data_IF_179374668113
#
_entry.id   IF_179374668113
#
_cell.length_a   1.000
_cell.length_b   1.000
_cell.length_c   1.000
_cell.angle_alpha   90.00
_cell.angle_beta   90.00
_cell.angle_gamma   90.00
#
_symmetry.space_group_name_H-M   'P 1'
#
loop_
_entity.id
_entity.type
_entity.pdbx_description
1 polymer ?
#
# COMPACT_ATOMS: atom_id res chain seq x y z
N UNK A 1 6.67 -0.13 -6.66
CA UNK A 1 5.72 0.30 -5.16
C UNK A 1 6.46 -0.96 -4.13
N UNK A 2 6.98 -1.98 -4.65
CA UNK A 2 7.88 -2.51 -3.48
C UNK A 2 9.28 -2.01 -3.00
N UNK A 3 9.94 -1.54 -3.61
CA UNK A 3 11.32 -1.14 -3.71
C UNK A 3 11.65 -0.23 -2.76
N UNK A 4 10.66 1.09 -2.52
CA UNK A 4 10.77 2.47 -2.61
C UNK A 4 9.56 2.71 -1.39
N UNK A 5 8.60 2.99 -1.62
CA UNK A 5 7.13 3.59 -1.05
C UNK A 5 7.04 2.43 -0.01
N UNK A 6 6.73 0.99 -0.30
CA UNK A 6 6.74 -0.06 0.75
C UNK A 6 7.63 0.16 1.80
N UNK A 7 9.14 0.49 1.65
CA UNK A 7 10.01 0.13 2.69
C UNK A 7 10.23 1.49 3.66
N UNK A 8 9.76 2.52 2.68
CA UNK A 8 9.83 3.87 3.37
C UNK A 8 8.52 4.34 4.12
N UNK A 9 7.30 3.81 3.79
CA UNK A 9 6.44 3.52 5.19
C UNK A 9 6.59 2.65 6.01
N UNK A 10 7.05 1.36 6.05
CA UNK A 10 7.29 0.45 6.99
C UNK A 10 8.57 1.50 7.71
N UNK A 11 9.11 2.00 7.31
CA UNK A 11 10.25 2.90 8.32
C UNK A 11 9.37 4.07 8.89
N UNK A 12 8.87 4.77 8.51
CA UNK A 12 7.94 5.55 9.55
C UNK A 12 7.37 5.45 10.31
N UNK A 13 6.18 3.81 10.10
CA UNK A 13 5.32 3.08 10.88
C UNK A 13 6.05 2.21 12.15
N UNK A 14 7.72 1.80 11.92
CA UNK A 14 8.37 1.35 13.01
C UNK A 14 8.79 2.43 13.70
N UNK A 15 9.47 3.52 13.26
CA UNK A 15 9.66 4.86 13.92
C UNK A 15 8.43 5.17 15.37
N UNK A 16 7.03 5.26 14.40
CA UNK A 16 6.32 5.65 15.46
C UNK A 16 6.13 4.30 16.26
N UNK A 17 6.06 3.22 16.06
CA UNK A 17 6.14 2.23 17.11
C UNK A 17 6.89 1.97 18.11
N UNK A 18 7.92 2.54 18.02
CA UNK A 18 9.78 2.51 18.71
C UNK A 18 8.38 3.61 19.92
N UNK A 19 8.60 4.66 19.19
CA UNK A 19 8.42 6.21 20.32
C UNK A 19 6.97 5.63 20.82
N UNK A 20 5.67 5.03 20.27
CA UNK A 20 4.53 4.36 21.24
C UNK A 20 5.13 3.66 22.50
N UNK A 21 6.25 2.77 21.76
CA UNK A 21 6.63 1.76 23.27
C UNK A 21 7.35 2.27 24.40
N UNK A 22 8.42 2.97 24.04
CA UNK A 22 9.26 3.95 24.72
C UNK A 22 8.26 5.01 25.93
N UNK A 23 7.49 5.77 25.17
CA UNK A 23 6.61 6.71 25.52
C UNK A 23 5.17 6.25 26.33
N UNK A 24 4.59 4.73 26.48
CA UNK A 24 3.72 3.66 26.98
C UNK A 24 3.26 4.00 28.56
N UNK A 25 4.14 4.56 29.23
CA UNK A 25 3.63 4.81 30.51
C UNK A 25 3.49 6.08 30.74
N UNK A 26 3.61 7.21 29.57
CA UNK A 26 3.69 8.85 30.00
C UNK A 26 2.27 9.28 29.56
N UNK A 27 2.04 9.89 31.15
CA UNK A 27 0.66 10.66 31.08
C UNK A 27 0.62 11.79 30.38
N UNK A 28 -0.63 12.14 29.52
CA UNK A 28 -0.84 13.50 29.19
C UNK A 28 -2.21 13.72 28.99
N UNK A 29 -2.28 15.09 29.59
CA UNK A 29 -4.28 15.56 29.21
C UNK A 29 -4.43 15.70 27.95
N UNK A 30 -5.80 14.95 27.55
CA UNK A 30 -5.87 14.87 26.20
C UNK A 30 -6.64 16.64 26.28
N UNK A 31 -6.41 16.51 24.67
CA UNK A 31 -7.19 17.85 24.45
C UNK A 31 -8.55 17.49 23.07
N UNK A 32 -9.85 17.80 23.65
CA UNK A 32 -10.80 17.49 22.77
C UNK A 32 -11.54 18.85 22.28
N UNK A 33 -11.77 19.25 20.71
CA UNK A 33 -11.95 20.69 20.54
C UNK A 33 -10.91 21.63 20.88
N UNK A 34 -9.84 21.30 21.22
CA UNK A 34 -9.11 22.03 22.13
C UNK A 34 -8.58 22.42 23.43
N UNK A 35 -9.99 21.97 24.09
CA UNK A 35 -10.09 22.24 25.21
C UNK A 35 -9.94 21.35 26.14
N UNK A 36 -9.09 21.24 27.57
CA UNK A 36 -8.64 20.31 28.21
C UNK A 36 -9.82 18.71 28.52
N UNK A 37 -9.24 17.45 28.50
CA UNK A 37 -10.43 16.69 28.27
C UNK A 37 -9.86 15.25 28.97
N UNK A 38 -10.39 14.09 29.45
CA UNK A 38 -10.04 13.02 30.52
C UNK A 38 -8.50 12.40 29.57
N UNK A 39 -7.03 12.39 30.84
CA UNK A 39 -6.33 12.51 30.65
C UNK A 39 -5.91 10.80 29.73
N UNK A 40 -5.18 10.57 28.76
CA UNK A 40 -4.50 9.56 28.59
C UNK A 40 -3.24 9.19 28.33
N UNK A 41 -2.36 8.81 27.62
CA UNK A 41 -1.00 8.49 27.18
C UNK A 41 -0.46 8.74 26.35
N UNK A 42 0.55 9.56 25.76
CA UNK A 42 1.56 9.66 24.98
C UNK A 42 1.85 8.59 24.01
N UNK A 43 2.21 7.03 24.45
CA UNK A 43 2.51 6.01 23.52
C UNK A 43 0.72 5.59 23.04
N UNK A 44 -0.38 5.72 23.65
CA UNK A 44 -1.48 5.51 23.41
C UNK A 44 -2.09 6.04 22.00
N UNK A 45 -1.92 7.73 22.03
CA UNK A 45 -1.56 8.14 20.84
C UNK A 45 -1.05 7.81 19.53
N UNK A 46 0.38 7.83 19.80
CA UNK A 46 0.80 7.34 18.60
C UNK A 46 0.71 5.92 18.57
N UNK A 47 0.52 4.87 19.08
CA UNK A 47 -0.22 4.13 18.21
C UNK A 47 -1.30 3.69 17.51
N UNK A 48 -2.43 4.86 17.68
CA UNK A 48 -3.25 5.24 17.13
C UNK A 48 -2.99 5.70 15.52
N UNK A 49 -1.95 5.95 15.16
CA UNK A 49 -1.18 6.37 13.89
C UNK A 49 -0.69 4.83 13.25
N UNK A 50 0.15 3.85 14.02
CA UNK A 50 0.85 2.98 13.71
C UNK A 50 -0.39 1.78 13.40
N UNK A 51 -1.68 2.06 14.01
CA UNK A 51 -2.88 1.12 13.77
C UNK A 51 -3.07 1.14 12.52
N UNK A 52 -3.63 2.83 12.40
CA UNK A 52 -3.69 3.39 11.05
C UNK A 52 -3.31 3.13 9.63
N UNK A 53 -1.77 3.38 9.70
CA UNK A 53 -1.04 2.95 8.90
C UNK A 53 -0.65 1.36 8.68
N UNK A 54 -0.91 0.65 9.50
CA UNK A 54 -0.57 -1.03 9.25
C UNK A 54 -2.08 -1.20 8.61
N UNK A 55 -3.14 -0.82 8.88
CA UNK A 55 -4.44 -0.65 8.12
C UNK A 55 -4.32 -0.55 6.47
N UNK A 56 -3.81 0.45 6.50
CA UNK A 56 -3.50 1.14 4.84
C UNK A 56 -2.55 0.76 4.37
N UNK A 57 -1.58 -0.12 4.79
CA UNK A 57 -0.78 -1.02 4.03
C UNK A 57 -1.18 -1.88 3.97
N UNK A 58 -1.84 -3.13 4.63
CA UNK A 58 -2.48 -3.95 4.49
C UNK A 58 -3.34 -3.92 3.03
N UNK A 59 -4.28 -2.91 2.85
CA UNK A 59 -5.03 -2.36 1.80
C UNK A 59 -4.09 -1.80 0.51
N UNK A 60 -2.82 -1.56 0.67
CA UNK A 60 -2.13 -1.18 -0.26
C UNK A 60 -0.93 -2.41 -0.72
N UNK A 61 -1.26 -3.52 -0.23
CA UNK A 61 -0.51 -4.60 -0.72
C UNK A 61 -1.02 -5.56 -1.49
N UNK A 62 -2.83 -5.76 -1.67
CA UNK A 62 -4.09 -5.86 -1.93
C UNK A 62 -3.84 -5.46 -3.16
N UNK A 63 -3.85 -4.08 -3.81
CA UNK A 63 -3.53 -3.31 -4.93
C UNK A 63 -3.14 -4.32 -5.92
N UNK A 64 -3.30 -4.90 -7.07
CA UNK A 64 -2.85 -5.56 -8.30
C UNK A 64 -2.15 -4.81 -9.27
N UNK A 65 -1.38 -5.53 -9.82
CA UNK A 65 -0.45 -4.69 -10.85
C UNK A 65 -0.92 -4.99 -12.71
N UNK A 66 -1.99 -4.63 -12.77
CA UNK A 66 -2.56 -4.45 -13.81
C UNK A 66 -1.81 -4.30 -15.06
N UNK A 67 -1.45 -5.11 -16.34
CA UNK A 67 -1.01 -4.66 -17.77
C UNK A 67 -1.81 -5.27 -18.90
N UNK A 68 -1.56 -4.59 -20.02
CA UNK A 68 -2.16 -5.33 -20.98
C UNK A 68 -1.13 -5.19 -22.24
N UNK A 69 -1.67 -6.30 -23.20
CA UNK A 69 -0.52 -6.71 -24.44
C UNK A 69 -1.58 -6.79 -25.56
N UNK A 70 -2.05 -6.07 -26.04
CA UNK A 70 -3.39 -6.03 -27.27
C UNK A 70 -3.23 -5.20 -28.61
N UNK A 71 -2.97 -4.68 -28.90
CA UNK A 71 -2.43 -3.95 -30.05
C UNK A 71 -3.41 -2.80 -30.17
N UNK A 72 -3.79 -1.87 -31.18
CA UNK A 72 -4.03 -0.81 -31.02
C UNK A 72 -5.70 -0.75 -30.45
N UNK A 73 -6.36 -1.84 -30.26
CA UNK A 73 -7.82 -1.52 -29.72
C UNK A 73 -7.95 -2.67 -28.96
N UNK A 74 -6.88 -3.32 -28.55
CA UNK A 74 -7.10 -4.50 -27.76
C UNK A 74 -7.71 -5.56 -28.10
N UNK A 75 -7.99 -5.89 -29.63
CA UNK A 75 -8.09 -7.20 -30.16
C UNK A 75 -7.24 -7.66 -31.03
N UNK A 76 -5.73 -7.35 -30.78
CA UNK A 76 -5.00 -8.30 -31.60
C UNK A 76 -4.82 -8.26 -33.50
N UNK A 77 -5.32 -7.70 -33.89
CA UNK A 77 -6.17 -7.45 -35.28
C UNK A 77 -4.69 -7.28 -36.00
N UNK A 78 -3.72 -6.46 -35.45
CA UNK A 78 -2.49 -6.45 -36.98
C UNK A 78 -1.62 -7.56 -36.66
N UNK A 79 -1.99 -8.18 -35.74
CA UNK A 79 -1.09 -9.75 -34.60
C UNK A 79 -1.48 -11.04 -35.09
N UNK A 80 -3.11 -10.55 -35.48
CA UNK A 80 -3.37 -12.21 -36.49
C UNK A 80 -3.29 -11.91 -37.91
N UNK A 81 -3.92 -10.41 -38.44
CA UNK A 81 -3.24 -10.39 -39.63
C UNK A 81 -1.58 -11.00 -40.70
N UNK A 82 -0.74 -10.49 -39.72
CA UNK A 82 0.35 -11.00 -39.88
C UNK A 82 1.18 -11.73 -39.44
N UNK A 83 0.13 -12.61 -38.06
CA UNK A 83 0.71 -13.98 -37.62
C UNK A 83 -0.53 -14.63 -37.43
N UNK A 84 -1.28 -15.46 -38.12
CA UNK A 84 -2.50 -16.05 -38.11
C UNK A 84 -2.42 -17.25 -37.43
N UNK A 85 -1.32 -17.77 -37.20
CA UNK A 85 -1.30 -19.15 -36.82
C UNK A 85 -1.07 -18.90 -34.96
N UNK A 86 -0.44 -17.98 -34.43
CA UNK A 86 0.08 -17.65 -33.32
C UNK A 86 -1.13 -17.68 -32.31
N UNK A 87 -1.34 -18.12 -31.27
CA UNK A 87 -1.94 -17.97 -29.84
C UNK A 87 -1.61 -16.64 -29.77
N UNK A 88 -1.96 -15.51 -29.59
CA UNK A 88 -1.62 -14.02 -29.40
C UNK A 88 -2.33 -13.75 -27.72
N UNK A 89 -3.68 -14.77 -27.41
CA UNK A 89 -4.11 -14.31 -25.64
C UNK A 89 -2.84 -15.08 -25.00
N UNK A 90 -2.27 -16.55 -25.55
CA UNK A 90 -1.62 -16.80 -24.76
C UNK A 90 -0.04 -16.33 -24.63
N UNK A 91 0.32 -15.50 -25.78
CA UNK A 91 1.39 -14.72 -25.70
C UNK A 91 1.33 -13.72 -25.22
N UNK A 92 0.47 -13.22 -25.43
CA UNK A 92 -0.29 -11.86 -24.03
C UNK A 92 -0.15 -12.19 -22.49
N UNK A 93 -0.58 -13.13 -22.36
CA UNK A 93 -0.57 -13.54 -20.80
C UNK A 93 1.05 -14.24 -20.41
N UNK A 94 1.64 -14.68 -21.35
CA UNK A 94 3.23 -15.30 -20.79
C UNK A 94 3.69 -13.61 -21.01
N UNK A 95 3.81 -12.76 -22.01
CA UNK A 95 4.39 -11.24 -21.66
C UNK A 95 4.05 -10.29 -20.46
N UNK A 96 2.84 -10.20 -20.64
CA UNK A 96 2.57 -9.66 -19.06
C UNK A 96 2.84 -10.07 -17.60
N UNK A 97 2.63 -11.31 -17.50
CA UNK A 97 3.18 -12.09 -16.13
C UNK A 97 4.43 -12.81 -15.86
N UNK A 98 5.10 -12.79 -17.36
CA UNK A 98 6.80 -13.20 -16.78
C UNK A 98 7.36 -12.28 -16.68
#
# INVERSE_FOLDING_TARGET
MQDVLLPRFGQVRDQLAALAESWAAVPMLARTHGQPASPTRLGKELHVFVARLDGQLALLHQVPYSAKFGGATGGFNAHFAAYPGTDWHAFAGQFVNG
#
